data_IF_437211337678
#
_entry.id   IF_437211337678
#
_cell.length_a   1.000
_cell.length_b   1.000
_cell.length_c   1.000
_cell.angle_alpha   90.00
_cell.angle_beta   90.00
_cell.angle_gamma   90.00
#
_symmetry.space_group_name_H-M   'P 1'
#
loop_
_entity.id
_entity.type
_entity.pdbx_description
1 polymer ?
#
# COMPACT_ATOMS: atom_id res chain seq x y z
N UNK A 1 25.98 40.77 -2.72
CA UNK A 1 24.95 39.98 -1.86
C UNK A 1 25.46 38.78 -2.74
N UNK A 2 25.91 38.15 -1.76
CA UNK A 2 26.64 36.21 -2.56
C UNK A 2 26.03 35.22 -2.15
N UNK A 3 24.57 34.90 -2.84
CA UNK A 3 24.03 33.69 -2.50
C UNK A 3 25.43 32.28 -3.18
N UNK A 4 25.85 31.80 -1.98
CA UNK A 4 26.93 31.05 -2.13
C UNK A 4 25.87 29.36 -2.56
N UNK A 5 25.99 29.33 -3.63
CA UNK A 5 25.27 28.05 -4.22
C UNK A 5 26.28 26.76 -3.51
N UNK A 6 26.21 26.09 -2.74
CA UNK A 6 26.87 24.87 -1.84
C UNK A 6 25.90 23.58 -2.95
N UNK A 7 26.61 23.29 -4.13
CA UNK A 7 25.84 22.07 -4.43
C UNK A 7 26.81 20.99 -3.76
N UNK A 8 26.26 20.59 -2.68
CA UNK A 8 26.58 19.18 -2.03
C UNK A 8 25.47 18.56 -3.05
N UNK A 9 25.93 17.41 -3.28
CA UNK A 9 24.49 16.63 -4.00
C UNK A 9 24.07 15.56 -2.95
N UNK A 10 22.90 16.23 -2.22
CA UNK A 10 22.17 15.84 -0.96
C UNK A 10 21.00 14.56 -1.93
N UNK A 11 21.34 13.58 -1.60
CA UNK A 11 20.30 12.37 -1.71
C UNK A 11 18.94 12.63 -1.85
N UNK A 12 18.28 13.12 -2.57
CA UNK A 12 16.95 13.35 -2.82
C UNK A 12 16.07 11.76 -3.45
N UNK A 13 15.02 11.63 -2.23
CA UNK A 13 14.35 10.27 -3.12
C UNK A 13 12.77 11.25 -3.21
N UNK A 14 12.42 10.21 -4.22
CA UNK A 14 10.99 11.24 -4.74
C UNK A 14 10.08 9.47 -5.07
N UNK A 15 9.19 9.92 -4.47
CA UNK A 15 7.90 8.72 -4.14
C UNK A 15 6.71 9.53 -5.04
N UNK A 16 6.52 8.89 -5.88
CA UNK A 16 4.77 8.95 -6.61
C UNK A 16 3.94 7.70 -6.47
N UNK A 17 2.67 7.72 -6.57
CA UNK A 17 2.40 6.64 -5.98
C UNK A 17 0.19 7.33 -6.55
N UNK A 18 -0.27 6.34 -7.14
CA UNK A 18 -1.51 6.65 -6.97
C UNK A 18 -2.32 5.60 -6.79
N UNK A 19 -3.13 5.12 -6.17
CA UNK A 19 -4.07 4.17 -5.62
C UNK A 19 -4.94 3.76 -6.83
N UNK A 20 -6.12 2.74 -6.71
CA UNK A 20 -6.86 2.41 -8.18
C UNK A 20 -7.49 3.37 -8.31
N UNK A 21 -7.98 3.72 -9.75
CA UNK A 21 -9.40 4.83 -10.01
C UNK A 21 -10.18 4.01 -10.25
N UNK A 22 -10.26 2.62 -10.35
CA UNK A 22 -11.39 1.67 -10.37
C UNK A 22 -12.74 1.85 -9.75
N UNK A 23 -12.24 2.27 -7.94
CA UNK A 23 -13.25 2.53 -7.06
C UNK A 23 -13.27 3.62 -6.79
N UNK A 24 -14.51 4.46 -6.16
CA UNK A 24 -14.16 5.98 -5.25
C UNK A 24 -13.63 5.63 -4.33
N UNK A 25 -12.92 7.31 -4.03
CA UNK A 25 -11.95 7.45 -2.81
C UNK A 25 -10.56 7.14 -3.22
N UNK A 26 -10.24 7.61 -4.84
CA UNK A 26 -8.41 6.99 -4.91
C UNK A 26 -8.20 8.72 -4.30
N UNK A 27 -6.99 8.42 -4.24
CA UNK A 27 -5.48 9.11 -3.50
C UNK A 27 -4.26 8.87 -4.57
N UNK A 28 -3.61 10.43 -4.63
CA UNK A 28 -2.54 10.12 -5.06
C UNK A 28 -1.54 10.91 -4.49
N UNK A 29 -0.21 10.31 -4.15
CA UNK A 29 0.84 10.84 -3.46
C UNK A 29 1.84 11.48 -4.28
N UNK A 30 2.57 12.52 -3.62
CA UNK A 30 4.07 12.98 -4.20
C UNK A 30 4.62 13.63 -2.88
N UNK A 31 5.45 12.66 -2.94
CA UNK A 31 6.47 12.73 -1.54
C UNK A 31 8.15 13.22 -1.83
N UNK A 32 8.81 14.08 -1.57
CA UNK A 32 10.16 14.59 -1.76
C UNK A 32 10.86 14.06 -0.54
N UNK A 33 11.92 13.27 -0.21
CA UNK A 33 12.31 13.30 0.97
C UNK A 33 13.80 13.97 0.61
N UNK A 34 14.42 15.12 1.85
CA UNK A 34 15.40 15.38 1.95
C UNK A 34 16.28 14.86 3.05
N UNK A 35 17.48 14.23 2.46
CA UNK A 35 18.15 13.63 3.43
C UNK A 35 18.88 14.39 4.19
N UNK A 36 19.42 15.74 3.94
CA UNK A 36 19.91 16.34 4.53
C UNK A 36 19.48 17.31 5.86
N UNK A 37 18.35 17.33 5.71
CA UNK A 37 17.15 17.92 6.72
C UNK A 37 16.69 16.61 7.22
N UNK A 38 16.57 15.62 6.65
CA UNK A 38 15.52 14.34 7.55
C UNK A 38 14.34 14.89 7.19
N UNK A 39 13.86 15.60 6.02
CA UNK A 39 12.66 15.96 6.19
C UNK A 39 11.68 15.54 4.89
N UNK A 40 11.01 15.35 4.88
CA UNK A 40 9.60 14.59 4.04
C UNK A 40 8.78 15.83 3.74
N UNK A 41 8.90 15.96 2.12
CA UNK A 41 7.85 17.31 1.64
C UNK A 41 6.45 16.46 1.11
N UNK A 42 5.77 15.79 1.35
CA UNK A 42 4.83 15.33 0.71
C UNK A 42 3.18 16.16 0.41
N UNK A 43 2.82 15.71 -0.43
CA UNK A 43 1.38 16.36 -0.64
C UNK A 43 0.29 14.77 -1.08
N UNK A 44 -0.80 14.83 -0.34
CA UNK A 44 -1.73 13.92 -0.48
C UNK A 44 -2.95 14.78 -1.84
N UNK A 45 -3.11 14.35 -2.64
CA UNK A 45 -4.14 15.02 -3.61
C UNK A 45 -5.74 13.58 -3.96
N UNK A 46 -6.35 14.51 -3.92
CA UNK A 46 -8.19 13.36 -4.24
C UNK A 46 -8.47 12.85 -2.25
N UNK A 47 -8.34 13.28 -1.64
CA UNK A 47 -7.93 12.86 -0.08
C UNK A 47 -9.72 13.62 0.32
N UNK A 48 -10.63 12.83 0.41
CA UNK A 48 -11.78 12.85 1.19
C UNK A 48 -11.49 13.48 3.02
N UNK A 49 -12.33 13.90 3.64
CA UNK A 49 -12.14 14.13 4.86
C UNK A 49 -11.89 13.44 5.70
N UNK A 50 -12.31 11.97 6.02
CA UNK A 50 -11.88 11.13 6.84
C UNK A 50 -10.62 10.00 6.39
N UNK A 51 -10.30 10.19 4.99
CA UNK A 51 -8.77 10.34 4.54
C UNK A 51 -7.99 11.28 5.30
N UNK A 52 -8.63 12.44 5.08
CA UNK A 52 -7.19 13.70 5.97
C UNK A 52 -7.05 13.11 7.18
N UNK A 53 -8.80 13.28 7.51
CA UNK A 53 -7.95 13.24 9.27
C UNK A 53 -7.58 11.74 9.74
N UNK A 54 -7.25 10.71 8.73
CA UNK A 54 -6.71 9.37 9.26
C UNK A 54 -5.30 9.25 9.06
N UNK A 55 -5.01 10.32 7.63
CA UNK A 55 -3.42 10.75 7.71
C UNK A 55 -2.81 11.79 8.71
N UNK A 56 -3.22 12.59 8.91
CA UNK A 56 -2.92 13.28 10.06
C UNK A 56 -2.73 12.42 11.22
N UNK A 57 -3.89 12.07 11.65
CA UNK A 57 -3.52 11.13 12.94
C UNK A 57 -2.16 10.21 12.95
N UNK A 58 -2.32 9.91 11.76
CA UNK A 58 -0.79 8.81 11.42
C UNK A 58 0.15 9.65 11.71
N UNK A 59 -0.06 10.80 10.95
CA UNK A 59 1.48 11.59 11.03
C UNK A 59 1.90 12.06 12.26
N UNK A 60 0.52 12.30 13.13
CA UNK A 60 0.80 12.79 14.87
C UNK A 60 1.36 11.92 15.32
N UNK A 61 0.99 10.61 15.71
CA UNK A 61 1.48 9.67 16.33
C UNK A 61 2.73 8.77 15.52
N UNK A 62 3.29 9.40 14.76
CA UNK A 62 4.62 9.09 13.87
C UNK A 62 5.67 9.35 14.95
N UNK A 63 5.67 9.32 15.57
CA UNK A 63 6.95 10.26 16.50
C UNK A 63 8.78 10.32 15.73
N UNK A 64 9.31 9.55 16.36
CA UNK A 64 10.47 9.97 15.44
C UNK A 64 10.41 8.91 14.26
N UNK A 65 9.24 8.31 13.36
CA UNK A 65 9.12 7.76 12.26
C UNK A 65 9.05 8.50 11.19
N UNK A 66 8.48 9.48 11.57
CA UNK A 66 8.10 11.10 10.55
C UNK A 66 9.37 12.12 9.58
N UNK A 67 10.43 11.26 9.96
CA UNK A 67 11.65 11.49 9.61
C UNK A 67 12.04 10.53 8.41
N UNK A 68 11.24 9.07 8.39
CA UNK A 68 11.60 8.18 7.38
C UNK A 68 11.00 8.40 6.26
N UNK A 69 11.41 7.98 4.62
CA UNK A 69 11.21 8.47 3.66
C UNK A 69 10.01 7.26 3.06
N UNK A 70 9.71 6.29 3.67
CA UNK A 70 8.94 5.52 3.09
C UNK A 70 7.67 5.63 4.12
N UNK A 71 7.51 6.70 5.11
CA UNK A 71 6.75 6.75 6.11
C UNK A 71 5.14 7.26 5.28
N UNK A 72 5.18 8.64 4.45
CA UNK A 72 4.21 8.65 3.49
C UNK A 72 3.66 7.49 2.46
N UNK A 73 4.86 7.02 1.77
CA UNK A 73 4.01 5.78 0.53
C UNK A 73 3.47 4.67 2.10
N UNK A 74 3.95 4.37 3.25
CA UNK A 74 3.61 3.25 3.95
C UNK A 74 2.27 3.88 4.22
N UNK A 75 1.80 5.09 4.76
CA UNK A 75 0.50 5.41 5.04
C UNK A 75 -0.62 5.72 3.92
N UNK A 76 -0.26 5.90 2.75
CA UNK A 76 -0.78 5.56 1.30
C UNK A 76 -1.04 3.67 1.30
N UNK A 77 -0.34 3.08 1.59
CA UNK A 77 -0.77 1.70 1.43
C UNK A 77 -1.65 1.39 2.45
N UNK A 78 -1.38 1.71 3.77
CA UNK A 78 -2.55 1.37 4.86
C UNK A 78 -3.65 2.08 4.46
N UNK A 79 -3.89 3.23 3.50
CA UNK A 79 -5.60 4.06 3.58
C UNK A 79 -5.92 3.15 2.35
N UNK A 80 -5.25 2.51 1.30
CA UNK A 80 -5.84 1.45 0.33
C UNK A 80 -5.78 0.04 0.56
N UNK A 81 -5.13 -0.28 1.31
CA UNK A 81 -5.50 -1.51 2.19
C UNK A 81 -6.78 -1.78 3.08
N UNK A 82 -7.22 -0.60 3.86
CA UNK A 82 -8.59 -0.59 4.32
C UNK A 82 -9.36 -0.24 3.23
N UNK A 83 -9.51 -0.02 1.70
CA UNK A 83 -10.28 0.26 1.45
C UNK A 83 -10.62 -1.04 0.16
N UNK A 84 -9.21 -2.00 0.20
CA UNK A 84 -9.46 -3.24 -0.52
C UNK A 84 -10.26 -4.16 0.24
N UNK A 85 -9.73 -4.09 1.42
CA UNK A 85 -10.25 -5.23 2.21
C UNK A 85 -11.86 -5.02 2.38
N UNK A 86 -12.21 -3.86 2.91
CA UNK A 86 -13.64 -3.54 2.80
C UNK A 86 -15.05 -4.27 1.15
N UNK A 87 -13.54 -3.63 0.47
CA UNK A 87 -14.67 -3.70 -0.72
C UNK A 87 -14.67 -5.77 -1.29
N UNK A 88 -13.69 -6.34 -0.83
CA UNK A 88 -13.18 -8.08 -0.84
C UNK A 88 -14.22 -8.03 0.04
N UNK A 89 -15.08 -7.90 1.42
CA UNK A 89 -15.57 -8.77 2.48
C UNK A 89 -16.85 -8.07 1.65
N UNK A 90 -17.12 -6.68 1.24
CA UNK A 90 -18.30 -7.00 0.85
C UNK A 90 -18.75 -7.40 -0.42
N UNK A 91 -17.81 -7.79 -1.59
CA UNK A 91 -18.23 -8.41 -2.60
C UNK A 91 -18.57 -9.93 -2.43
N UNK A 92 -17.85 -10.80 -0.75
CA UNK A 92 -18.12 -12.07 -0.27
C UNK A 92 -19.80 -12.27 0.19
N UNK A 93 -20.53 -11.55 0.40
CA UNK A 93 -21.46 -11.72 0.72
C UNK A 93 -22.71 -11.95 -0.40
N UNK A 94 -22.79 -11.07 -1.10
CA UNK A 94 -23.73 -10.80 -2.14
C UNK A 94 -23.42 -12.22 -3.03
N UNK A 95 -22.10 -12.42 -2.74
CA UNK A 95 -21.58 -13.76 -4.16
C UNK A 95 -21.89 -14.69 -3.76
N UNK A 96 -22.04 -15.31 -1.95
CA UNK A 96 -22.34 -16.17 -1.50
C UNK A 96 -23.90 -16.35 -1.55
N UNK A 97 -24.82 -15.45 -1.32
CA UNK A 97 -26.11 -15.46 -1.28
C UNK A 97 -26.48 -15.75 -2.75
N UNK A 98 -25.81 -15.65 -3.54
CA UNK A 98 -25.84 -15.30 -5.50
C UNK A 98 -26.16 -16.58 -5.72
N UNK A 99 -24.96 -17.48 -5.16
CA UNK A 99 -24.56 -18.79 -5.73
C UNK A 99 -25.86 -20.02 -5.06
N UNK A 100 -25.88 -19.61 -3.45
CA UNK A 100 -27.45 -20.21 -2.37
C UNK A 100 -28.43 -20.24 -3.18
N UNK A 101 -28.93 -19.34 -4.28
CA UNK A 101 -30.06 -19.20 -4.59
C UNK A 101 -30.07 -19.65 -5.68
N UNK A 102 -29.19 -19.47 -6.86
CA UNK A 102 -28.50 -20.57 -7.73
C UNK A 102 -29.15 -22.22 -7.59
N UNK A 103 -28.56 -22.68 -6.20
CA UNK A 103 -28.58 -23.99 -5.53
C UNK A 103 -29.71 -24.25 -5.34
N UNK A 104 -30.68 -23.61 -4.89
CA UNK A 104 -31.87 -23.51 -4.05
C UNK A 104 -33.24 -23.45 -5.13
N UNK A 105 -33.33 -22.92 -6.23
CA UNK A 105 -33.94 -22.53 -7.37
C UNK A 105 -34.11 -23.96 -8.24
N UNK A 106 -33.43 -25.05 -7.81
CA UNK A 106 -33.61 -26.21 -8.30
C UNK A 106 -35.05 -27.26 -7.99
N UNK A 107 -35.75 -26.58 -7.32
CA UNK A 107 -36.46 -27.29 -6.31
C UNK A 107 -38.08 -27.39 -7.15
N UNK A 108 -38.64 -25.92 -8.11
CA UNK A 108 -39.79 -25.67 -8.57
C UNK A 108 -39.45 -24.79 -9.77
N UNK A 109 -40.17 -25.69 -10.59
CA UNK A 109 -39.95 -25.54 -12.55
C UNK A 109 -40.63 -24.29 -13.11
N UNK A 110 -41.83 -23.56 -12.82
CA UNK A 110 -42.16 -22.70 -12.68
C UNK A 110 -41.97 -21.47 -12.58
N UNK A 111 -40.80 -21.33 -11.63
CA UNK A 111 -40.36 -20.11 -11.29
C UNK A 111 -38.87 -19.69 -12.02
N UNK A 112 -37.99 -20.50 -12.69
CA UNK A 112 -37.68 -20.48 -13.12
C UNK A 112 -37.68 -19.27 -14.64
N UNK A 113 -38.42 -19.72 -15.53
CA UNK A 113 -38.76 -19.34 -16.78
C UNK A 113 -39.13 -17.14 -16.36
N UNK A 114 -39.41 -17.03 -15.60
CA UNK A 114 -39.06 -15.71 -15.00
C UNK A 114 -38.13 -15.05 -14.34
N UNK A 115 -37.09 -15.59 -14.19
CA UNK A 115 -36.10 -15.23 -13.42
C UNK A 115 -34.51 -15.15 -14.07
N UNK A 116 -34.49 -15.94 -15.07
CA UNK A 116 -33.36 -15.99 -15.71
C UNK A 116 -33.07 -15.30 -16.27
N UNK A 117 -33.12 -14.08 -16.47
CA UNK A 117 -32.46 -12.41 -17.35
C UNK A 117 -32.13 -12.08 -16.18
N UNK A 118 -32.76 -11.45 -15.25
CA UNK A 118 -31.92 -10.37 -14.37
C UNK A 118 -31.10 -11.05 -13.52
N UNK A 119 -31.30 -12.18 -12.82
CA UNK A 119 -30.28 -13.05 -11.68
C UNK A 119 -28.72 -13.07 -12.52
N UNK A 120 -28.70 -13.21 -13.78
CA UNK A 120 -27.71 -13.99 -14.58
C UNK A 120 -26.60 -12.70 -14.68
N UNK A 121 -27.48 -11.67 -15.03
CA UNK A 121 -26.59 -10.73 -15.51
C UNK A 121 -26.01 -9.60 -14.12
N UNK A 122 -27.10 -9.90 -12.95
CA UNK A 122 -26.26 -9.21 -11.50
C UNK A 122 -25.17 -9.92 -11.67
N UNK A 123 -25.05 -11.28 -11.66
CA UNK A 123 -24.06 -12.51 -10.81
C UNK A 123 -22.66 -12.30 -11.76
N UNK A 124 -23.22 -11.89 -12.98
CA UNK A 124 -21.77 -11.13 -14.23
C UNK A 124 -21.00 -10.14 -13.85
N UNK A 125 -22.30 -9.28 -13.22
CA UNK A 125 -21.58 -8.10 -12.46
C UNK A 125 -20.51 -8.32 -11.74
N UNK A 126 -21.18 -9.20 -10.50
CA UNK A 126 -20.61 -9.63 -9.30
C UNK A 126 -19.21 -10.08 -9.60
N UNK A 127 -18.89 -10.89 -10.85
CA UNK A 127 -18.07 -11.89 -11.39
C UNK A 127 -16.61 -11.18 -11.55
N UNK A 128 -17.14 -9.80 -12.68
CA UNK A 128 -16.17 -9.02 -12.95
C UNK A 128 -15.85 -8.08 -12.49
N UNK A 129 -16.91 -7.78 -11.23
CA UNK A 129 -16.38 -6.52 -10.07
C UNK A 129 -15.19 -7.47 -9.32
N UNK A 130 -14.97 -9.12 -8.72
CA UNK A 130 -14.48 -9.93 -7.96
C UNK A 130 -12.92 -9.83 -8.98
N UNK A 131 -13.50 -10.07 -9.93
CA UNK A 131 -12.18 -9.89 -11.28
C UNK A 131 -11.27 -8.63 -10.96
N UNK A 132 -11.81 -7.60 -11.33
CA UNK A 132 -11.71 -6.22 -11.37
C UNK A 132 -10.37 -6.25 -9.79
N UNK A 133 -11.22 -6.65 -8.81
CA UNK A 133 -10.55 -6.54 -7.61
C UNK A 133 -9.62 -7.50 -7.17
N UNK A 134 -9.33 -8.34 -7.66
CA UNK A 134 -8.35 -9.24 -8.00
C UNK A 134 -7.14 -9.06 -8.45
N UNK A 135 -7.31 -8.25 -9.99
CA UNK A 135 -6.51 -8.06 -10.37
C UNK A 135 -5.82 -6.49 -9.52
N UNK A 136 -6.31 -5.64 -8.91
CA UNK A 136 -6.49 -4.57 -8.08
C UNK A 136 -5.22 -5.05 -7.23
N UNK A 137 -5.66 -6.21 -6.25
CA UNK A 137 -5.31 -6.23 -5.37
C UNK A 137 -3.48 -7.36 -5.25
N UNK A 138 -3.30 -7.72 -6.98
CA UNK A 138 -2.37 -8.08 -7.01
C UNK A 138 -1.47 -7.12 -7.61
N UNK A 139 -1.80 -6.23 -8.21
CA UNK A 139 -1.02 -4.84 -8.26
C UNK A 139 -0.40 -4.27 -7.28
N UNK A 140 -1.20 -3.96 -5.95
CA UNK A 140 -0.76 -2.91 -5.05
C UNK A 140 -0.48 -4.70 -4.39
N UNK A 141 0.19 -5.48 -4.46
CA UNK A 141 0.79 -6.31 -3.88
C UNK A 141 1.93 -6.29 -4.52
N UNK A 142 2.14 -6.42 -5.53
CA UNK A 142 3.49 -6.12 -6.33
C UNK A 142 4.57 -4.66 -5.83
N UNK A 143 3.45 -3.68 -5.90
CA UNK A 143 3.82 -2.40 -5.34
C UNK A 143 4.55 -2.64 -4.06
N UNK A 144 4.39 -3.24 -3.47
CA UNK A 144 4.34 -3.53 -1.28
C UNK A 144 5.54 -4.57 -1.71
N UNK A 145 6.03 -5.64 -2.14
CA UNK A 145 7.25 -6.34 -2.79
C UNK A 145 8.13 -5.50 -3.25
N UNK A 146 8.01 -4.20 -4.11
CA UNK A 146 8.97 -2.90 -4.69
C UNK A 146 9.54 -2.12 -3.47
N UNK A 147 8.41 -1.95 -2.65
CA UNK A 147 8.56 -1.18 -1.76
C UNK A 147 9.57 -1.64 -0.69
N UNK A 148 9.16 -2.95 -0.17
CA UNK A 148 10.00 -3.59 1.13
C UNK A 148 11.66 -3.76 0.45
N UNK A 149 11.89 -3.73 -0.60
CA UNK A 149 12.83 -3.99 -1.58
C UNK A 149 13.35 -2.34 -1.25
N UNK A 150 13.04 -1.53 -1.85
CA UNK A 150 13.09 -0.25 -1.86
C UNK A 150 13.89 0.34 -0.05
N UNK A 151 12.32 -0.09 0.77
CA UNK A 151 13.55 0.06 2.24
C UNK A 151 14.41 -0.59 2.87
N UNK A 152 15.26 -1.74 1.63
CA UNK A 152 16.52 -2.47 2.22
C UNK A 152 17.56 -1.36 1.72
N UNK A 153 16.96 -1.04 0.47
CA UNK A 153 17.91 0.17 0.00
C UNK A 153 18.49 1.33 0.13
N UNK A 154 17.37 1.43 1.06
CA UNK A 154 17.44 3.33 1.81
C UNK A 154 18.60 2.37 2.73
N UNK A 155 18.23 1.57 3.73
CA UNK A 155 19.27 1.45 4.79
C UNK A 155 20.74 0.82 4.38
N UNK A 156 21.19 0.72 3.35
CA UNK A 156 22.29 0.45 2.71
C UNK A 156 22.80 1.90 2.26
N UNK A 157 22.30 2.28 1.33
CA UNK A 157 22.34 3.88 1.04
C UNK A 157 22.72 4.75 2.03
N UNK A 158 22.05 5.44 3.44
CA UNK A 158 22.40 5.81 4.59
C UNK A 158 23.44 5.42 5.11
N UNK A 159 23.68 4.05 5.42
CA UNK A 159 25.35 3.68 5.57
C UNK A 159 26.06 3.82 5.08
N UNK A 160 26.49 3.75 3.34
CA UNK A 160 27.34 4.01 2.54
C UNK A 160 28.12 5.45 2.88
N UNK A 161 27.17 6.30 2.71
CA UNK A 161 27.11 7.78 2.87
C UNK A 161 28.04 8.27 4.00
N UNK A 162 27.77 7.22 4.85
CA UNK A 162 28.85 7.72 6.45
C UNK A 162 30.20 7.43 6.42
N UNK A 163 30.79 5.88 5.19
CA UNK A 163 32.16 5.80 5.07
C UNK A 163 32.83 6.62 4.51
N UNK A 164 32.43 7.40 3.34
CA UNK A 164 32.61 8.21 2.58
C UNK A 164 33.42 9.69 2.88
N UNK A 165 32.79 9.75 4.25
CA UNK A 165 32.90 11.22 5.21
C UNK A 165 33.96 10.50 5.93
N UNK A 166 34.52 9.45 6.51
CA UNK A 166 35.69 9.02 7.31
C UNK A 166 37.17 9.53 6.29
N UNK A 167 36.81 9.29 4.90
CA UNK A 167 38.57 8.91 4.45
C UNK A 167 38.95 10.31 3.89
N UNK A 168 38.15 11.72 4.13
CA UNK A 168 38.70 12.73 3.72
C UNK A 168 39.10 13.48 4.93
N UNK A 169 39.65 13.27 6.15
CA UNK A 169 40.15 14.05 7.19
C UNK A 169 41.43 14.12 6.77
N UNK A 170 42.13 15.40 6.35
CA UNK A 170 42.97 16.40 6.60
C UNK A 170 44.10 15.47 7.80
N UNK A 171 44.56 15.08 8.63
CA UNK A 171 45.71 15.02 9.86
C UNK A 171 46.17 16.51 10.35
N UNK A 172 45.00 17.03 11.41
CA UNK A 172 45.68 18.60 12.49
C UNK A 172 44.87 18.61 13.21
N UNK A 173 45.73 18.77 14.29
CA UNK A 173 45.36 19.24 15.37
C UNK A 173 43.60 19.90 15.90
N UNK A 174 43.17 19.42 17.05
CA UNK A 174 42.19 19.94 17.58
C UNK A 174 41.40 19.18 18.28
N UNK A 175 41.72 18.91 19.45
CA UNK A 175 40.24 18.01 20.86
C UNK A 175 39.24 19.29 20.85
N UNK A 176 38.11 19.08 19.96
CA UNK A 176 37.02 19.48 20.29
C UNK A 176 35.73 18.30 20.01
N UNK A 177 34.87 18.17 21.34
CA UNK A 177 34.08 17.22 21.28
C UNK A 177 33.54 16.94 19.58
N UNK A 178 34.25 15.45 19.05
CA UNK A 178 32.96 14.44 18.30
C UNK A 178 31.93 14.18 19.07
N UNK A 179 31.07 14.85 19.09
CA UNK A 179 29.55 14.41 18.72
C UNK A 179 29.45 13.16 17.66
N UNK A 180 29.54 12.39 18.02
CA UNK A 180 29.50 10.82 17.07
C UNK A 180 28.29 11.02 16.42
N UNK A 181 28.03 11.30 15.73
CA UNK A 181 26.36 10.63 14.99
C UNK A 181 26.41 9.59 14.43
N UNK A 182 26.05 8.97 15.38
CA UNK A 182 25.50 7.28 15.38
C UNK A 182 24.44 7.79 14.35
N UNK A 183 23.88 6.65 13.52
CA UNK A 183 23.01 5.98 12.92
C UNK A 183 21.65 6.13 14.25
N UNK A 184 20.91 7.08 14.56
CA UNK A 184 19.80 7.01 15.74
C UNK A 184 19.74 5.65 15.27
N UNK A 185 19.78 4.95 16.58
CA UNK A 185 19.52 3.24 16.85
C UNK A 185 17.85 3.30 16.49
N UNK A 186 17.18 4.09 16.52
CA UNK A 186 15.13 4.29 16.19
C UNK A 186 15.31 3.93 14.32
N UNK A 187 15.91 4.71 13.97
CA UNK A 187 15.74 4.55 12.01
C UNK A 187 16.13 3.16 11.80
N UNK A 188 16.84 2.38 12.38
CA UNK A 188 16.93 1.07 11.77
C UNK A 188 16.02 -0.23 12.34
N UNK A 189 15.28 0.46 13.32
CA UNK A 189 14.17 -0.04 14.11
C UNK A 189 12.68 0.25 13.52
N UNK A 190 12.73 1.85 12.64
CA UNK A 190 11.31 2.16 11.83
C UNK A 190 11.55 1.36 10.20
N UNK A 191 13.01 1.17 9.94
CA UNK A 191 13.04 0.77 8.76
C UNK A 191 12.77 -0.89 8.78
N UNK A 192 12.82 -1.43 9.90
CA UNK A 192 12.20 -2.77 10.05
C UNK A 192 10.34 -3.20 10.36
N UNK A 193 10.19 -1.98 11.20
CA UNK A 193 8.93 -1.95 11.39
C UNK A 193 8.13 -1.95 10.14
N UNK A 194 8.46 -0.77 9.45
CA UNK A 194 7.77 -0.73 8.41
C UNK A 194 8.11 -1.76 7.38
N UNK A 195 8.81 -2.49 7.02
CA UNK A 195 8.92 -3.65 6.27
C UNK A 195 7.73 -5.12 6.67
N UNK A 196 8.48 -5.01 8.60
CA UNK A 196 7.64 -5.97 8.66
C UNK A 196 5.74 -5.80 8.50
N UNK A 197 5.21 -4.65 8.65
CA UNK A 197 4.11 -4.08 8.26
C UNK A 197 3.67 -4.55 6.70
N UNK A 198 4.49 -3.75 6.13
CA UNK A 198 4.38 -4.15 4.21
C UNK A 198 3.99 -5.88 4.09
N UNK A 199 4.52 -6.53 4.70
CA UNK A 199 4.84 -7.93 4.92
C UNK A 199 3.80 -8.54 5.43
N UNK A 200 3.11 -7.84 6.47
CA UNK A 200 1.73 -8.37 7.08
C UNK A 200 0.28 -7.64 5.95
N UNK A 201 0.40 -7.02 5.38
CA UNK A 201 -0.41 -6.56 4.51
C UNK A 201 -0.29 -7.28 3.24
N UNK A 202 1.04 -7.74 3.00
CA UNK A 202 1.13 -8.95 1.86
C UNK A 202 0.63 -10.12 2.06
N UNK A 203 0.48 -10.41 3.00
CA UNK A 203 -0.08 -12.06 3.89
C UNK A 203 -1.83 -11.56 4.19
N UNK A 204 -1.85 -10.41 4.33
CA UNK A 204 -2.88 -10.31 4.49
C UNK A 204 -4.10 -10.09 3.05
N UNK A 205 -3.89 -10.20 1.62
CA UNK A 205 -3.99 -9.56 0.42
C UNK A 205 -3.66 -11.22 -0.15
N UNK A 206 -2.74 -12.17 0.39
CA UNK A 206 -2.98 -13.19 -0.16
C UNK A 206 -4.49 -13.87 0.44
N UNK A 207 -4.56 -13.89 1.84
CA UNK A 207 -5.84 -14.35 2.86
C UNK A 207 -7.14 -13.94 1.41
N UNK A 208 -6.95 -12.63 1.35
CA UNK A 208 -8.22 -12.41 0.46
C UNK A 208 -8.37 -12.29 -0.49
N UNK A 209 -6.98 -12.48 -1.40
CA UNK A 209 -6.70 -13.07 -2.76
C UNK A 209 -7.70 -14.75 -2.85
N UNK A 210 -7.20 -15.78 -1.91
CA UNK A 210 -7.74 -16.94 -1.56
C UNK A 210 -9.15 -17.10 -1.74
N UNK A 211 -9.77 -15.81 -0.59
CA UNK A 211 -11.38 -15.76 -0.55
C UNK A 211 -11.90 -15.36 -1.70
N UNK A 212 -11.50 -14.31 -2.66
CA UNK A 212 -11.98 -14.10 -4.03
C UNK A 212 -12.27 -15.21 -4.65
N UNK A 213 -10.78 -15.81 -4.59
CA UNK A 213 -10.79 -17.40 -5.84
C UNK A 213 -11.76 -18.54 -5.46
N UNK A 214 -12.07 -18.82 -4.06
CA UNK A 214 -13.27 -19.43 -3.69
C UNK A 214 -14.13 -19.16 -4.11
N UNK A 215 -14.90 -17.90 -4.26
CA UNK A 215 -16.01 -17.47 -4.56
C UNK A 215 -16.49 -17.31 -6.39
N UNK A 216 -14.76 -16.91 -7.06
CA UNK A 216 -15.17 -17.26 -8.33
C UNK A 216 -15.27 -18.53 -8.93
N UNK A 217 -14.52 -19.56 -8.12
CA UNK A 217 -14.75 -20.87 -8.54
C UNK A 217 -15.95 -21.58 -8.08
N UNK A 218 -16.06 -21.43 -6.91
CA UNK A 218 -17.73 -21.93 -6.67
C UNK A 218 -18.87 -21.15 -7.84
N UNK A 219 -18.73 -20.22 -8.15
CA UNK A 219 -19.26 -19.89 -9.55
C UNK A 219 -19.09 -20.71 -10.36
N UNK A 220 -17.90 -21.22 -11.27
CA UNK A 220 -17.70 -21.96 -12.21
C UNK A 220 -17.99 -23.19 -12.22
N UNK A 221 -18.59 -23.50 -10.99
CA UNK A 221 -18.77 -24.98 -10.93
C UNK A 221 -20.81 -25.03 -11.30
N UNK A 222 -20.96 -23.97 -10.78
CA UNK A 222 -22.82 -24.09 -10.26
C UNK A 222 -22.80 -23.55 -12.17
N UNK A 223 -21.79 -22.67 -12.60
CA UNK A 223 -22.38 -22.14 -14.08
C UNK A 223 -22.72 -23.69 -14.87
N UNK A 224 -21.80 -24.51 -14.53
CA UNK A 224 -21.35 -25.73 -15.29
C UNK A 224 -22.35 -26.99 -15.41
N UNK A 225 -22.66 -26.65 -13.88
CA UNK A 225 -23.98 -27.78 -13.53
C UNK A 225 -25.07 -27.33 -13.84
N UNK A 226 -25.79 -26.20 -13.98
CA UNK A 226 -26.84 -25.76 -14.31
C UNK A 226 -26.93 -25.53 -16.05
N UNK A 227 -25.84 -25.58 -16.50
CA UNK A 227 -25.58 -25.95 -18.37
C UNK A 227 -25.73 -27.32 -18.51
#
# INVERSE_FOLDING_TARGET
MSIQDHKEAAIRKVYTARTSSAWPDDIALSSTYLSYRKLNLSVFYGCNEEQSRDIERRLSGAGDAICHPMLPPGILIELDRTRLVERVESAIDPFVSSIEALCCTSRDPESILNRDGENTDELLCLYNDTNELVKGIRKVKRQISDMCKHTHELETTLAVTKRTRKLHGRPGLGKKDRVQRTVPFITLNTDTLIRERLSEIEAEYDEKLDECHMVLNGLNFTTQMVS
#
